data_IF_988979980611
#
_entry.id   IF_988979980611
#
_cell.length_a   1.000
_cell.length_b   1.000
_cell.length_c   1.000
_cell.angle_alpha   90.00
_cell.angle_beta   90.00
_cell.angle_gamma   90.00
#
_symmetry.space_group_name_H-M   'P 1'
#
loop_
_entity.id
_entity.type
_entity.pdbx_description
1 polymer ?
#
# COMPACT_ATOMS: atom_id res chain seq x y z
N UNK A 1 -15.17 -8.95 -20.66
CA UNK A 1 -14.92 -9.32 -21.84
C UNK A 1 -14.30 -10.81 -21.63
N UNK A 2 -14.32 -12.49 -22.33
CA UNK A 2 -13.94 -13.18 -22.21
C UNK A 2 -12.04 -12.92 -21.94
N UNK A 3 -12.10 -14.01 -20.85
CA UNK A 3 -10.61 -13.90 -20.80
C UNK A 3 -10.38 -15.61 -20.42
N UNK A 4 -9.26 -16.06 -21.00
CA UNK A 4 -9.08 -17.61 -20.60
C UNK A 4 -7.80 -17.70 -19.67
N UNK A 5 -8.52 -18.85 -18.87
CA UNK A 5 -7.57 -18.73 -17.44
C UNK A 5 -7.60 -20.45 -16.93
N UNK A 6 -7.09 -21.01 -15.93
CA UNK A 6 -7.65 -22.44 -15.45
C UNK A 6 -8.21 -22.56 -14.22
N UNK A 7 -8.59 -23.73 -14.04
CA UNK A 7 -9.32 -23.87 -13.13
C UNK A 7 -9.00 -24.64 -11.96
N UNK A 8 -9.07 -24.81 -10.73
CA UNK A 8 -8.27 -25.50 -9.37
C UNK A 8 -8.22 -27.17 -9.49
N UNK A 9 -8.39 -27.41 -10.77
CA UNK A 9 -7.72 -29.06 -11.28
C UNK A 9 -6.99 -29.09 -12.46
N UNK A 10 -6.52 -27.52 -12.52
CA UNK A 10 -5.73 -27.73 -14.11
C UNK A 10 -6.28 -27.76 -15.29
N UNK A 11 -7.44 -27.64 -15.33
CA UNK A 11 -7.86 -27.28 -16.97
C UNK A 11 -8.31 -26.35 -17.26
N UNK A 12 -8.04 -26.16 -18.87
CA UNK A 12 -8.26 -25.05 -19.14
C UNK A 12 -10.08 -24.11 -19.37
N UNK A 13 -9.94 -23.29 -18.78
CA UNK A 13 -11.79 -22.26 -18.48
C UNK A 13 -11.62 -21.30 -19.41
N UNK A 14 -12.74 -20.97 -19.98
CA UNK A 14 -13.25 -19.28 -20.66
C UNK A 14 -13.77 -18.44 -19.23
N UNK A 15 -12.96 -17.75 -18.50
CA UNK A 15 -13.61 -16.77 -17.54
C UNK A 15 -14.40 -15.22 -18.07
N UNK A 16 -16.22 -15.26 -17.75
CA UNK A 16 -16.31 -13.62 -18.18
C UNK A 16 -17.19 -13.27 -17.15
N UNK A 17 -15.96 -11.85 -16.94
CA UNK A 17 -16.38 -11.07 -16.03
C UNK A 17 -17.60 -10.45 -15.54
N UNK A 18 -18.64 -10.75 -14.94
CA UNK A 18 -19.90 -10.10 -14.95
C UNK A 18 -19.92 -8.78 -13.96
N UNK A 19 -20.68 -7.74 -14.61
CA UNK A 19 -20.86 -6.58 -13.56
C UNK A 19 -19.82 -5.80 -13.89
N UNK A 20 -20.07 -4.56 -12.95
CA UNK A 20 -19.24 -3.67 -12.90
C UNK A 20 -17.79 -3.43 -12.34
N UNK A 21 -16.86 -3.24 -12.93
CA UNK A 21 -15.15 -3.35 -12.25
C UNK A 21 -15.12 -2.36 -13.18
N UNK A 22 -13.67 -1.46 -11.93
CA UNK A 22 -13.04 -0.34 -12.37
C UNK A 22 -11.81 -0.35 -13.43
N UNK A 23 -12.32 0.59 -14.46
CA UNK A 23 -11.88 0.66 -14.98
C UNK A 23 -9.97 1.08 -15.13
N UNK A 24 -9.77 1.53 -14.01
CA UNK A 24 -8.59 1.71 -13.24
C UNK A 24 -8.70 1.86 -11.75
N UNK A 25 -7.57 0.91 -11.64
CA UNK A 25 -7.81 0.40 -10.30
C UNK A 25 -7.18 1.63 -9.44
N UNK A 26 -5.57 2.13 -10.18
CA UNK A 26 -4.59 3.63 -9.73
C UNK A 26 -5.38 4.70 -9.47
N UNK A 27 -6.24 4.71 -9.52
CA UNK A 27 -7.22 6.20 -9.22
C UNK A 27 -7.08 6.51 -7.82
N UNK A 28 -7.95 5.72 -7.38
CA UNK A 28 -7.78 4.82 -5.73
C UNK A 28 -6.68 4.66 -5.17
N UNK A 29 -6.16 3.98 -5.71
CA UNK A 29 -4.95 3.46 -5.56
C UNK A 29 -3.91 4.99 -4.66
N UNK A 30 -4.11 5.93 -5.79
CA UNK A 30 -3.52 7.02 -4.79
C UNK A 30 -3.52 7.54 -3.36
N UNK A 31 -4.78 8.32 -2.79
CA UNK A 31 -5.32 8.60 -1.75
C UNK A 31 -4.78 7.24 -0.10
N UNK A 32 -4.69 5.95 -0.79
CA UNK A 32 -4.67 5.00 -0.17
C UNK A 32 -2.72 5.12 0.26
N UNK A 33 -2.15 5.30 -0.52
CA UNK A 33 -0.73 5.57 -0.79
C UNK A 33 -0.57 6.20 -0.04
N UNK A 34 -1.08 7.69 -0.10
CA UNK A 34 -0.96 8.93 0.66
C UNK A 34 -1.09 8.63 2.30
N UNK A 35 -2.08 8.01 2.12
CA UNK A 35 -2.67 7.65 3.72
C UNK A 35 -1.64 6.69 4.40
N UNK A 36 -1.22 5.64 3.06
CA UNK A 36 0.01 4.69 3.97
C UNK A 36 1.22 5.50 4.22
N UNK A 37 1.46 5.93 3.65
CA UNK A 37 2.66 7.65 4.02
C UNK A 37 2.66 7.96 4.58
N UNK A 38 1.30 8.62 5.41
CA UNK A 38 1.26 9.24 6.60
C UNK A 38 1.68 8.69 7.79
N UNK A 39 1.18 6.95 7.32
CA UNK A 39 0.79 6.19 9.23
C UNK A 39 2.57 6.18 9.31
N UNK A 40 3.00 5.33 7.83
CA UNK A 40 4.04 5.17 8.03
C UNK A 40 5.22 6.14 8.62
N UNK A 41 5.16 7.42 8.23
CA UNK A 41 5.85 8.71 8.16
C UNK A 41 5.95 8.49 10.27
N UNK A 42 4.99 8.98 10.54
CA UNK A 42 3.69 8.74 11.73
C UNK A 42 4.63 8.02 13.19
N UNK A 43 4.93 6.75 12.34
CA UNK A 43 5.16 5.34 13.18
C UNK A 43 6.83 5.57 13.43
N UNK A 44 7.54 6.19 12.49
CA UNK A 44 8.92 6.67 12.81
C UNK A 44 9.33 7.31 13.48
N UNK A 45 8.38 9.08 13.52
CA UNK A 45 8.51 9.79 14.66
C UNK A 45 8.22 9.37 15.93
N UNK A 46 7.31 8.49 15.91
CA UNK A 46 6.89 8.13 17.34
C UNK A 46 7.89 7.04 17.86
N UNK A 47 8.68 6.51 17.22
CA UNK A 47 9.62 5.53 17.25
C UNK A 47 11.01 6.05 17.62
N UNK A 48 10.88 7.60 16.85
CA UNK A 48 12.59 7.97 16.96
C UNK A 48 12.15 8.65 18.28
N UNK A 49 11.23 9.37 18.98
CA UNK A 49 10.53 9.89 20.17
C UNK A 49 10.86 9.09 21.20
N UNK A 50 9.74 7.68 20.74
CA UNK A 50 10.38 6.99 22.17
C UNK A 50 11.79 6.74 22.14
N UNK A 51 12.78 6.35 21.83
CA UNK A 51 14.25 5.98 22.14
C UNK A 51 15.06 6.88 22.21
N UNK A 52 14.66 8.19 22.03
CA UNK A 52 15.48 9.39 21.87
C UNK A 52 15.42 10.39 22.70
N UNK A 53 14.21 10.82 22.69
CA UNK A 53 13.12 11.87 23.84
C UNK A 53 14.08 12.70 24.38
N UNK A 54 15.32 12.56 25.49
CA UNK A 54 15.57 12.31 25.88
C UNK A 54 17.48 13.13 25.77
N UNK A 55 17.89 12.58 24.78
CA UNK A 55 19.17 12.41 24.07
C UNK A 55 19.36 13.23 23.68
N UNK A 56 20.39 14.78 24.44
CA UNK A 56 21.30 15.58 24.06
C UNK A 56 21.86 15.37 23.84
N UNK A 57 22.47 16.40 22.57
CA UNK A 57 23.51 16.31 21.49
C UNK A 57 24.39 17.11 21.30
N UNK A 58 25.46 16.58 21.99
CA UNK A 58 26.46 18.26 21.69
C UNK A 58 27.13 18.86 19.98
N UNK A 59 26.83 18.10 19.28
CA UNK A 59 26.86 18.23 18.26
C UNK A 59 26.11 18.98 17.07
N UNK A 60 26.96 20.24 17.04
CA UNK A 60 26.27 21.57 16.37
C UNK A 60 24.90 21.41 14.74
N UNK A 61 23.95 21.82 15.17
CA UNK A 61 23.19 21.87 14.17
C UNK A 61 23.07 22.66 13.26
N UNK A 62 23.26 22.77 12.29
CA UNK A 62 23.73 23.27 10.75
C UNK A 62 22.88 24.20 10.70
#
# INVERSE_FOLDING_TARGET
MPGRTINRFGEEVEMITKGRHDPCVGIRAVPIAEAMLAIVLMDHLLRQRAQNADVKTDIPRW
#
